data_IF_416682963880
#
_entry.id   IF_416682963880
#
_cell.length_a   1.000
_cell.length_b   1.000
_cell.length_c   1.000
_cell.angle_alpha   90.00
_cell.angle_beta   90.00
_cell.angle_gamma   90.00
#
_symmetry.space_group_name_H-M   'P 1'
#
loop_
_entity.id
_entity.type
_entity.pdbx_description
1 polymer ?
#
# COMPACT_ATOMS: atom_id res chain seq x y z
N UNK A 1 20.09 -9.47 -8.94
CA UNK A 1 19.95 -8.35 -8.52
C UNK A 1 18.63 -8.41 -7.86
N UNK A 2 18.33 -8.58 -6.06
CA UNK A 2 16.74 -9.11 -5.80
C UNK A 2 16.56 -7.69 -5.60
N UNK A 3 15.44 -7.32 -6.73
CA UNK A 3 15.37 -5.97 -6.47
C UNK A 3 14.40 -5.92 -5.44
N UNK A 4 15.31 -4.70 -4.84
CA UNK A 4 14.95 -4.15 -3.15
C UNK A 4 13.50 -3.63 -3.38
N UNK A 5 12.06 -4.06 -3.16
CA UNK A 5 10.98 -4.13 -3.54
C UNK A 5 10.98 -2.72 -2.22
N UNK A 6 10.59 -1.62 -2.41
CA UNK A 6 10.63 0.14 -1.73
C UNK A 6 8.95 -0.55 -0.76
N UNK A 7 8.94 -0.13 0.34
CA UNK A 7 7.81 -0.70 1.54
C UNK A 7 6.61 0.00 0.36
N UNK A 8 6.51 1.04 -0.34
CA UNK A 8 5.46 1.45 -1.15
C UNK A 8 5.05 0.15 -1.77
N UNK A 9 6.18 -0.06 -2.50
CA UNK A 9 5.33 -1.04 -3.39
C UNK A 9 5.16 -2.76 -2.91
N UNK A 10 5.32 -2.69 -1.70
CA UNK A 10 5.09 -4.25 -0.75
C UNK A 10 3.71 -3.64 -0.20
N UNK A 11 3.44 -2.48 0.14
CA UNK A 11 2.20 -2.03 0.62
C UNK A 11 0.95 -1.55 -0.65
N UNK A 12 1.60 -1.63 -1.75
CA UNK A 12 0.77 -2.00 -3.05
C UNK A 12 0.80 -2.84 -3.46
N UNK A 13 0.96 -3.98 -3.22
CA UNK A 13 0.95 -5.08 -3.75
C UNK A 13 0.02 -6.21 -2.49
N UNK A 14 0.33 -5.77 -1.25
CA UNK A 14 -0.75 -6.40 -0.48
C UNK A 14 -2.29 -6.15 -0.81
N UNK A 15 -2.42 -4.43 -1.32
CA UNK A 15 -3.58 -3.93 -1.76
C UNK A 15 -4.17 -5.15 -3.05
N UNK A 16 -3.41 -4.97 -3.69
CA UNK A 16 -3.56 -5.52 -5.05
C UNK A 16 -3.58 -6.99 -4.92
N UNK A 17 -3.48 -7.78 -4.00
CA UNK A 17 -3.16 -8.94 -3.75
C UNK A 17 -4.28 -9.44 -2.50
N UNK A 18 -4.90 -8.43 -1.90
CA UNK A 18 -5.55 -8.47 -0.85
C UNK A 18 -6.65 -9.59 -0.74
N UNK A 19 -6.92 -10.46 -1.87
CA UNK A 19 -8.16 -11.56 -1.97
C UNK A 19 -7.19 -12.93 -1.36
N UNK A 20 -5.57 -12.66 -1.47
CA UNK A 20 -5.37 -13.92 -1.94
C UNK A 20 -4.28 -13.70 -0.25
N UNK A 21 -3.56 -12.44 0.41
CA UNK A 21 -3.44 -12.37 1.49
C UNK A 21 -4.16 -11.68 2.42
N UNK A 22 -5.14 -11.81 2.30
CA UNK A 22 -6.15 -10.90 3.46
C UNK A 22 -6.04 -9.57 3.30
N UNK A 23 -7.34 -8.70 3.96
CA UNK A 23 -7.72 -7.97 4.06
C UNK A 23 -7.07 -6.70 5.38
N UNK A 24 -6.88 -7.72 5.94
CA UNK A 24 -6.20 -6.57 7.33
C UNK A 24 -4.84 -6.44 7.13
N UNK A 25 -4.56 -7.34 6.54
CA UNK A 25 -2.86 -6.81 6.25
C UNK A 25 -2.34 -6.30 5.76
N UNK A 26 -2.80 -5.43 4.44
CA UNK A 26 -2.90 -4.46 3.50
C UNK A 26 -3.07 -3.20 4.43
N UNK A 27 -3.87 -2.99 5.57
CA UNK A 27 -4.44 -2.16 6.29
C UNK A 27 -3.08 -2.08 7.33
N UNK A 28 -2.64 -3.03 7.87
CA UNK A 28 -2.29 -2.77 9.12
C UNK A 28 -0.56 -2.95 8.56
N UNK A 29 -0.09 -3.12 7.61
CA UNK A 29 1.12 -2.33 6.73
C UNK A 29 1.14 -1.39 6.40
N UNK A 30 0.12 -0.51 5.96
CA UNK A 30 -0.55 0.75 5.62
C UNK A 30 -0.17 1.61 7.19
N UNK A 31 -0.83 1.16 8.05
CA UNK A 31 -0.71 1.74 9.27
C UNK A 31 0.49 2.23 9.75
N UNK A 32 0.98 0.80 9.75
CA UNK A 32 2.58 0.44 10.37
C UNK A 32 3.49 1.18 10.08
N UNK A 33 3.82 1.72 8.20
CA UNK A 33 4.58 2.35 7.85
C UNK A 33 3.82 3.91 7.91
N UNK A 34 3.05 4.80 7.52
CA UNK A 34 2.53 5.63 8.35
C UNK A 34 3.14 6.49 9.47
N UNK A 35 2.92 5.54 10.28
CA UNK A 35 3.65 5.50 11.82
C UNK A 35 5.09 5.69 11.81
N UNK A 36 5.90 5.51 11.11
CA UNK A 36 7.30 5.50 10.85
C UNK A 36 7.57 6.55 9.77
N UNK A 37 6.49 7.77 9.53
CA UNK A 37 7.03 8.66 8.57
C UNK A 37 6.85 8.17 6.88
N UNK A 38 5.92 7.18 6.54
CA UNK A 38 5.38 6.78 5.42
C UNK A 38 5.06 8.00 4.97
N UNK A 39 5.37 8.03 3.51
CA UNK A 39 4.88 9.69 2.37
C UNK A 39 3.49 8.69 1.74
N UNK A 40 2.01 9.28 1.91
CA UNK A 40 1.20 9.00 1.38
C UNK A 40 0.96 9.53 -0.46
N UNK A 41 1.62 10.12 -0.44
CA UNK A 41 1.68 10.82 -2.26
C UNK A 41 2.73 10.01 -2.99
N UNK A 42 3.55 9.15 -2.30
CA UNK A 42 4.90 8.22 -2.60
C UNK A 42 4.10 7.42 -3.23
N UNK A 43 2.93 6.89 -2.05
CA UNK A 43 2.38 5.60 -2.32
C UNK A 43 1.33 5.49 -3.39
N UNK A 44 1.03 6.52 -3.50
CA UNK A 44 -0.36 6.60 -4.18
C UNK A 44 0.53 6.51 -5.70
N UNK A 45 1.62 7.56 -6.02
CA UNK A 45 1.96 7.27 -7.59
C UNK A 45 2.85 5.86 -8.02
N UNK A 46 3.33 4.95 -6.93
CA UNK A 46 3.25 3.64 -7.05
C UNK A 46 2.03 2.88 -7.52
N UNK A 47 0.94 2.79 -6.40
CA UNK A 47 -0.22 2.07 -6.47
C UNK A 47 -1.07 2.94 -8.05
N UNK A 48 -0.49 3.86 -8.74
CA UNK A 48 -1.66 4.34 -9.88
C UNK A 48 -0.90 3.60 -10.57
N UNK A 49 0.65 3.06 -11.08
CA UNK A 49 1.05 1.85 -12.11
C UNK A 49 0.44 0.44 -12.04
N UNK A 50 -0.25 0.00 -11.01
CA UNK A 50 -0.43 -1.30 -10.63
C UNK A 50 -2.07 -1.53 -10.30
N UNK A 51 -2.80 -2.67 -11.19
CA UNK A 51 -4.08 -2.98 -11.47
C UNK A 51 -4.43 -3.41 -10.16
N UNK A 52 -5.62 -2.63 -9.32
CA UNK A 52 -6.51 -2.72 -8.93
C UNK A 52 -5.78 -2.55 -6.85
N UNK A 53 -4.82 -1.79 -7.56
CA UNK A 53 -4.12 -0.75 -6.36
C UNK A 53 -4.47 0.35 -5.87
N UNK A 54 -4.84 0.91 -6.68
CA UNK A 54 -5.03 2.75 -6.12
C UNK A 54 -6.38 2.73 -5.79
N UNK A 55 -7.48 2.37 -5.85
CA UNK A 55 -8.62 2.76 -5.31
C UNK A 55 -8.67 2.22 -4.12
N UNK A 56 -8.54 0.82 -3.71
CA UNK A 56 -8.41 0.40 -2.16
C UNK A 56 -7.24 1.26 -0.94
N UNK A 57 -6.12 1.33 -1.84
CA UNK A 57 -5.12 2.10 -1.44
C UNK A 57 -5.30 3.97 -1.27
N UNK A 58 -5.93 4.39 -1.84
CA UNK A 58 -6.95 5.72 -1.55
C UNK A 58 -7.56 5.70 -0.23
N UNK A 59 -8.51 4.46 -0.68
CA UNK A 59 -9.55 4.80 0.73
C UNK A 59 -9.00 4.44 1.72
N UNK A 60 -8.15 3.61 1.73
CA UNK A 60 -7.53 3.38 3.35
C UNK A 60 -6.68 4.46 3.68
N UNK A 61 -5.78 5.34 3.27
CA UNK A 61 -5.29 6.54 3.48
C UNK A 61 -6.73 7.19 3.88
N UNK A 62 -7.91 7.75 3.22
CA UNK A 62 -8.93 8.55 3.69
C UNK A 62 -9.54 8.27 4.78
N UNK A 63 -9.68 6.45 5.58
CA UNK A 63 -10.35 6.25 6.75
C UNK A 63 -8.74 6.40 7.79
N UNK A 64 -7.30 6.57 7.52
CA UNK A 64 -6.42 7.02 8.53
C UNK A 64 -6.06 8.25 8.70
N UNK A 65 -6.65 8.98 7.60
CA UNK A 65 -6.41 10.66 8.15
C UNK A 65 -7.67 11.15 9.17
#
# INVERSE_FOLDING_TARGET
>A
MIGIYSAERSIADAFRLRGEVGYELAREALREWLRRGGKPARLIEIATRLPRAKTPVLHALEMLA
#
